data_IF_120097315155
#
_entry.id   IF_120097315155
#
_cell.length_a   1.000
_cell.length_b   1.000
_cell.length_c   1.000
_cell.angle_alpha   90.00
_cell.angle_beta   90.00
_cell.angle_gamma   90.00
#
_symmetry.space_group_name_H-M   'P 1'
#
loop_
_entity.id
_entity.type
_entity.pdbx_description
1 polymer ?
#
# COMPACT_ATOMS: atom_id res chain seq x y z
N UNK A 1 -18.00 -75.94 67.69
CA UNK A 1 -18.72 -76.62 67.24
C UNK A 1 -19.54 -76.53 65.69
N UNK A 2 -18.77 -77.34 65.16
CA UNK A 2 -19.63 -78.17 63.85
C UNK A 2 -19.06 -77.24 62.53
N UNK A 3 -18.64 -76.73 61.78
CA UNK A 3 -18.44 -77.47 60.63
C UNK A 3 -19.59 -77.76 59.71
N UNK A 4 -19.32 -77.06 58.58
CA UNK A 4 -19.39 -77.45 57.31
C UNK A 4 -19.06 -76.33 55.87
N UNK A 5 -18.55 -76.76 55.04
CA UNK A 5 -18.78 -77.31 53.88
C UNK A 5 -19.38 -76.52 52.92
N UNK A 6 -18.73 -75.35 52.03
CA UNK A 6 -18.81 -74.70 50.72
C UNK A 6 -17.66 -74.94 49.85
N UNK A 7 -17.32 -75.58 50.22
CA UNK A 7 -16.37 -76.39 48.93
C UNK A 7 -16.83 -76.71 47.58
N UNK A 8 -17.96 -77.98 47.48
CA UNK A 8 -18.54 -77.87 46.47
C UNK A 8 -19.10 -76.98 45.35
N UNK A 9 -19.80 -76.25 45.51
CA UNK A 9 -20.67 -75.49 45.21
C UNK A 9 -19.87 -74.27 44.00
N UNK A 10 -18.63 -74.22 44.37
CA UNK A 10 -17.33 -73.22 43.59
C UNK A 10 -16.66 -73.97 42.08
N UNK A 11 -17.59 -75.52 42.08
CA UNK A 11 -17.16 -76.00 40.62
C UNK A 11 -17.91 -75.81 39.54
N UNK A 12 -19.46 -75.84 40.13
CA UNK A 12 -21.03 -75.96 38.88
C UNK A 12 -20.86 -74.27 38.35
N UNK A 13 -20.90 -73.64 39.43
CA UNK A 13 -20.73 -71.78 38.77
C UNK A 13 -19.54 -71.23 37.65
N UNK A 14 -18.54 -71.86 37.88
CA UNK A 14 -17.50 -72.12 36.50
C UNK A 14 -17.98 -72.40 34.97
N UNK A 15 -18.92 -73.06 35.15
CA UNK A 15 -18.87 -73.74 33.71
C UNK A 15 -20.06 -73.29 32.76
N UNK A 16 -21.27 -72.48 33.36
CA UNK A 16 -22.19 -71.87 32.95
C UNK A 16 -22.10 -70.42 32.24
N UNK A 17 -21.32 -69.53 32.54
CA UNK A 17 -21.53 -68.10 31.88
C UNK A 17 -20.08 -67.87 30.70
N UNK A 18 -19.33 -68.77 30.29
CA UNK A 18 -17.88 -69.07 29.48
C UNK A 18 -18.99 -68.32 28.06
N UNK A 19 -20.08 -67.78 27.75
CA UNK A 19 -20.81 -67.58 26.54
C UNK A 19 -20.84 -65.73 26.88
N UNK A 20 -19.47 -65.14 26.35
CA UNK A 20 -20.10 -63.74 26.04
C UNK A 20 -18.69 -63.54 25.52
N UNK A 21 -18.14 -63.53 25.10
CA UNK A 21 -16.34 -63.33 24.53
C UNK A 21 -16.37 -62.27 23.62
N UNK A 22 -15.75 -61.14 24.15
CA UNK A 22 -14.58 -60.57 23.07
C UNK A 22 -15.42 -58.86 22.27
N UNK A 23 -14.98 -57.36 22.76
CA UNK A 23 -14.15 -56.60 22.47
C UNK A 23 -13.60 -55.75 23.34
N UNK A 24 -11.92 -55.85 23.80
CA UNK A 24 -11.54 -54.21 24.15
C UNK A 24 -11.23 -53.54 23.25
N UNK A 25 -11.88 -51.94 23.22
CA UNK A 25 -12.16 -51.18 22.09
C UNK A 25 -9.81 -50.71 22.53
N UNK A 26 -9.69 -51.07 21.64
CA UNK A 26 -8.36 -50.45 21.37
C UNK A 26 -8.14 -49.28 21.37
N UNK A 27 -8.03 -48.33 22.20
CA UNK A 27 -7.35 -46.75 22.03
C UNK A 27 -5.75 -46.84 21.49
N UNK A 28 -6.02 -46.87 19.92
CA UNK A 28 -4.65 -46.79 19.09
C UNK A 28 -4.27 -45.29 19.51
N UNK A 29 -2.91 -45.02 20.32
CA UNK A 29 -2.36 -43.85 20.15
C UNK A 29 -1.75 -43.48 18.84
N UNK A 30 -2.00 -42.79 18.41
CA UNK A 30 -1.75 -41.87 17.08
C UNK A 30 -0.50 -41.40 17.09
N UNK A 31 0.96 -42.40 16.05
CA UNK A 31 1.84 -41.53 16.76
C UNK A 31 1.96 -39.99 16.22
N UNK A 32 2.81 -39.13 16.02
CA UNK A 32 2.90 -38.30 15.99
C UNK A 32 3.08 -37.92 14.17
N UNK A 33 3.99 -38.39 13.79
CA UNK A 33 3.64 -38.37 12.61
C UNK A 33 2.21 -39.27 11.98
N UNK A 34 1.40 -39.53 11.98
CA UNK A 34 -0.13 -39.81 11.68
C UNK A 34 -0.99 -38.78 12.28
N UNK A 35 -0.65 -37.87 13.36
CA UNK A 35 -1.11 -36.35 13.73
C UNK A 35 -0.88 -35.45 12.98
N UNK A 36 0.68 -35.31 12.44
CA UNK A 36 0.79 -35.05 11.11
C UNK A 36 0.10 -34.80 9.81
N UNK A 37 0.37 -35.74 9.35
CA UNK A 37 -0.46 -36.80 7.97
C UNK A 37 -1.88 -36.04 8.84
N UNK A 38 -2.87 -36.48 9.17
CA UNK A 38 -3.90 -36.07 8.82
C UNK A 38 -3.88 -34.74 9.17
N UNK A 39 -2.98 -33.56 9.65
CA UNK A 39 -3.49 -32.55 9.73
C UNK A 39 -3.12 -32.01 8.52
N UNK A 40 -1.87 -32.83 7.71
CA UNK A 40 -1.80 -32.16 6.46
C UNK A 40 -2.96 -32.39 5.50
N UNK A 41 -3.32 -33.14 5.85
CA UNK A 41 -4.65 -33.76 4.99
C UNK A 41 -6.20 -32.75 5.04
N UNK A 42 -6.18 -32.82 6.88
CA UNK A 42 -7.02 -31.56 6.78
C UNK A 42 -6.45 -30.46 6.09
N UNK A 43 -5.56 -29.78 6.24
CA UNK A 43 -5.32 -29.04 5.13
C UNK A 43 -5.65 -29.02 4.09
N UNK A 44 -5.17 -29.87 3.65
CA UNK A 44 -5.07 -30.20 2.06
C UNK A 44 -6.46 -30.12 1.73
N UNK A 45 -7.36 -30.63 2.57
CA UNK A 45 -9.05 -30.81 2.14
C UNK A 45 -9.39 -29.48 2.16
N UNK A 46 -8.87 -28.95 3.33
CA UNK A 46 -9.31 -27.36 3.42
C UNK A 46 -9.31 -26.17 2.42
N UNK A 47 -8.07 -26.23 1.89
CA UNK A 47 -7.43 -25.98 0.75
C UNK A 47 -8.39 -26.14 -0.37
N UNK A 48 -8.86 -27.65 -0.82
CA UNK A 48 -9.46 -28.04 -1.66
C UNK A 48 -10.90 -27.98 -1.60
N UNK A 49 -11.36 -27.56 -0.43
CA UNK A 49 -12.72 -27.11 -0.41
C UNK A 49 -13.60 -25.88 -0.01
N UNK A 50 -12.14 -25.08 0.10
CA UNK A 50 -11.81 -23.50 -0.63
C UNK A 50 -12.13 -23.09 -2.26
N UNK A 51 -11.64 -24.28 -2.98
CA UNK A 51 -11.40 -24.24 -4.08
C UNK A 51 -13.02 -24.81 -4.67
N UNK A 52 -13.52 -25.19 -4.41
CA UNK A 52 -14.79 -26.19 -4.38
C UNK A 52 -15.89 -25.01 -3.97
N UNK A 53 -15.72 -24.10 -3.52
CA UNK A 53 -16.59 -23.10 -2.79
C UNK A 53 -16.06 -21.72 -3.19
N UNK A 54 -16.25 -21.46 -4.67
CA UNK A 54 -15.33 -21.02 -5.25
C UNK A 54 -15.49 -19.10 -4.93
N UNK A 55 -14.64 -18.65 -4.48
CA UNK A 55 -14.10 -16.95 -3.89
C UNK A 55 -12.97 -17.17 -4.31
N UNK A 56 -12.34 -17.85 -5.33
CA UNK A 56 -10.99 -17.17 -5.96
C UNK A 56 -10.64 -17.31 -7.55
N UNK A 57 -11.64 -16.85 -8.27
CA UNK A 57 -11.00 -16.38 -9.85
C UNK A 57 -10.86 -14.84 -9.30
N UNK A 58 -9.73 -14.18 -9.81
CA UNK A 58 -9.13 -15.13 -10.81
C UNK A 58 -7.59 -13.34 -10.65
N UNK A 59 -6.70 -13.31 -10.17
CA UNK A 59 -5.25 -12.89 -10.48
C UNK A 59 -4.67 -13.81 -11.31
N UNK A 60 -4.53 -15.27 -10.69
CA UNK A 60 -3.11 -16.07 -11.21
C UNK A 60 -3.06 -16.46 -12.38
N UNK A 61 -4.07 -16.55 -13.33
CA UNK A 61 -4.09 -16.78 -15.28
C UNK A 61 -2.80 -16.22 -15.46
N UNK A 62 -2.93 -14.67 -15.28
CA UNK A 62 -1.82 -14.02 -15.84
C UNK A 62 -0.15 -14.22 -15.76
N UNK A 63 -0.02 -15.38 -14.60
CA UNK A 63 1.21 -15.37 -14.29
C UNK A 63 2.10 -16.46 -15.49
N UNK A 64 1.11 -16.86 -16.26
CA UNK A 64 1.90 -17.99 -17.04
C UNK A 64 2.01 -17.20 -18.35
N UNK A 65 1.29 -16.43 -18.72
CA UNK A 65 1.07 -16.29 -20.16
C UNK A 65 2.35 -15.12 -20.69
N UNK A 66 3.00 -14.42 -19.53
CA UNK A 66 4.02 -12.91 -19.56
C UNK A 66 5.41 -13.34 -19.67
N UNK A 67 5.24 -15.08 -19.09
CA UNK A 67 6.70 -15.53 -19.23
C UNK A 67 7.39 -15.44 -20.79
N UNK A 68 6.99 -15.77 -21.54
CA UNK A 68 7.40 -16.04 -22.92
C UNK A 68 7.55 -14.84 -24.19
N UNK A 69 7.21 -13.54 -23.95
CA UNK A 69 7.44 -12.29 -24.34
C UNK A 69 8.25 -11.06 -24.62
N UNK A 70 9.56 -11.38 -23.76
CA UNK A 70 10.70 -10.50 -23.32
C UNK A 70 11.98 -10.84 -23.65
N UNK A 71 12.32 -11.14 -24.80
CA UNK A 71 13.25 -10.46 -25.04
C UNK A 71 13.73 -9.91 -26.58
N UNK A 72 14.20 -9.04 -27.27
CA UNK A 72 14.48 -8.56 -28.48
C UNK A 72 14.05 -7.13 -28.39
N UNK A 73 14.57 -6.21 -27.43
CA UNK A 73 14.94 -4.49 -28.35
C UNK A 73 15.83 -4.40 -27.34
N UNK A 74 16.99 -4.07 -28.50
CA UNK A 74 18.34 -3.58 -27.99
C UNK A 74 18.37 -2.23 -28.79
N UNK A 75 18.21 -1.01 -27.96
CA UNK A 75 17.81 0.27 -28.13
C UNK A 75 19.28 1.78 -28.35
N UNK A 76 19.54 1.77 -29.38
CA UNK A 76 20.74 2.52 -29.31
C UNK A 76 20.28 4.10 -29.46
N UNK A 77 21.00 4.69 -28.62
CA UNK A 77 20.65 6.36 -28.44
C UNK A 77 21.41 7.16 -28.72
N UNK A 78 20.64 8.38 -30.03
CA UNK A 78 21.72 9.22 -30.05
C UNK A 78 21.44 10.55 -29.02
N UNK A 79 22.37 10.52 -29.13
CA UNK A 79 22.74 12.13 -27.85
C UNK A 79 22.22 13.28 -28.36
N UNK A 80 21.24 14.38 -28.58
CA UNK A 80 21.74 15.44 -29.21
C UNK A 80 20.99 16.52 -28.13
N UNK A 81 21.60 17.84 -27.52
CA UNK A 81 21.04 19.03 -27.14
C UNK A 81 20.84 19.14 -26.21
N UNK A 82 22.07 19.65 -25.38
CA UNK A 82 21.50 21.01 -24.19
C UNK A 82 19.78 21.48 -23.91
N UNK A 83 19.62 21.47 -22.86
CA UNK A 83 18.25 22.09 -22.24
C UNK A 83 17.97 21.77 -21.30
N UNK A 84 18.17 22.94 -20.17
CA UNK A 84 17.76 23.29 -18.72
C UNK A 84 18.08 21.62 -17.64
N UNK A 85 19.30 22.05 -16.84
CA UNK A 85 19.78 21.43 -16.34
C UNK A 85 18.97 20.45 -15.02
N UNK A 86 17.81 20.65 -15.57
CA UNK A 86 16.43 20.51 -14.19
C UNK A 86 15.11 19.76 -14.26
N UNK A 87 15.33 19.46 -16.03
CA UNK A 87 14.08 18.50 -16.38
C UNK A 87 14.92 17.08 -17.10
N UNK A 88 14.22 15.70 -16.61
CA UNK A 88 14.71 14.87 -16.69
C UNK A 88 13.96 14.05 -18.45
N UNK A 89 14.34 13.42 -19.21
CA UNK A 89 14.03 13.10 -20.63
C UNK A 89 12.75 11.82 -19.94
N UNK A 90 12.00 11.99 -21.02
CA UNK A 90 10.78 10.57 -21.06
C UNK A 90 11.34 9.27 -21.99
N UNK A 91 10.68 7.84 -21.18
CA UNK A 91 11.13 6.66 -20.99
C UNK A 91 10.75 6.29 -22.37
N UNK A 92 10.63 6.25 -23.33
CA UNK A 92 9.67 5.33 -24.43
C UNK A 92 9.52 3.90 -24.25
N UNK A 93 8.32 3.68 -24.58
CA UNK A 93 7.73 2.55 -24.63
C UNK A 93 8.07 1.77 -23.26
N UNK A 94 7.91 2.35 -22.04
CA UNK A 94 7.66 2.30 -20.65
C UNK A 94 6.45 3.05 -19.66
N UNK A 95 5.63 2.42 -19.32
CA UNK A 95 4.64 2.31 -18.40
C UNK A 95 4.73 3.22 -17.60
N UNK A 96 5.82 3.09 -16.64
CA UNK A 96 6.64 4.39 -15.83
C UNK A 96 7.24 5.25 -16.32
N UNK A 97 7.13 6.22 -15.93
CA UNK A 97 7.66 7.82 -15.97
C UNK A 97 8.90 8.19 -15.27
N UNK A 98 9.96 8.17 -14.72
CA UNK A 98 10.30 8.76 -13.37
C UNK A 98 10.48 10.39 -13.74
N UNK A 99 10.84 10.87 -15.14
CA UNK A 99 10.63 12.20 -15.38
C UNK A 99 9.23 12.60 -15.28
N UNK A 100 7.94 11.99 -15.03
CA UNK A 100 6.79 12.35 -14.91
C UNK A 100 6.72 12.13 -13.21
N UNK A 101 7.59 11.37 -12.64
CA UNK A 101 7.41 11.25 -11.43
C UNK A 101 8.41 12.28 -10.69
N UNK A 102 9.30 12.53 -11.24
CA UNK A 102 10.16 13.64 -11.27
C UNK A 102 9.48 15.59 -10.89
N UNK A 103 8.65 15.63 -12.08
CA UNK A 103 8.07 16.78 -12.17
C UNK A 103 6.45 16.68 -11.38
N UNK A 104 5.84 15.96 -11.08
CA UNK A 104 4.84 15.91 -10.70
C UNK A 104 4.92 16.13 -8.97
N UNK A 105 6.38 15.10 -8.18
CA UNK A 105 6.73 15.47 -7.49
C UNK A 105 6.94 17.27 -7.05
N UNK A 106 7.89 17.55 -8.13
CA UNK A 106 8.88 18.83 -7.94
C UNK A 106 7.58 20.06 -8.07
N UNK A 107 6.17 19.87 -8.48
CA UNK A 107 4.90 20.35 -8.84
C UNK A 107 4.14 20.62 -7.61
N UNK A 108 4.50 19.97 -6.24
CA UNK A 108 3.68 19.54 -5.22
C UNK A 108 4.20 20.53 -3.88
N UNK A 109 4.77 21.25 -3.43
CA UNK A 109 5.16 21.92 -2.60
C UNK A 109 4.98 23.12 -3.09
N UNK A 110 3.95 23.73 -2.24
CA UNK A 110 4.07 25.34 -2.06
C UNK A 110 4.22 26.14 -1.16
N UNK A 111 5.17 27.29 -1.30
CA UNK A 111 6.63 27.51 -0.22
C UNK A 111 6.78 26.58 0.42
N UNK A 112 6.79 26.94 1.74
CA UNK A 112 7.79 25.92 2.85
C UNK A 112 7.14 25.11 3.70
N UNK A 113 5.59 24.99 3.21
CA UNK A 113 5.16 24.28 4.36
C UNK A 113 3.54 23.77 4.10
N UNK A 114 3.46 23.34 2.86
CA UNK A 114 2.30 22.83 1.98
C UNK A 114 2.40 22.19 0.58
N UNK A 115 1.74 21.27 0.42
CA UNK A 115 1.67 20.37 -0.58
C UNK A 115 0.43 20.03 -1.41
N UNK A 116 0.38 20.56 -2.64
CA UNK A 116 -1.16 21.07 -3.69
C UNK A 116 -1.46 19.40 -3.79
N UNK A 117 -2.53 18.70 -3.17
CA UNK A 117 -3.20 17.40 -3.32
C UNK A 117 -3.28 16.99 -5.41
N UNK A 118 -3.30 17.55 -5.93
CA UNK A 118 -3.41 17.26 -7.24
C UNK A 118 -1.91 16.74 -7.92
N UNK A 119 -0.80 17.87 -7.65
CA UNK A 119 0.28 16.74 -8.20
C UNK A 119 0.74 15.98 -7.14
N UNK A 120 0.42 16.14 -5.94
CA UNK A 120 0.46 15.05 -4.95
C UNK A 120 0.47 13.51 -5.57
N UNK A 121 -1.23 13.26 -5.36
CA UNK A 121 -1.92 12.37 -5.96
C UNK A 121 -1.53 11.71 -7.87
N UNK A 122 -0.95 12.56 -8.34
CA UNK A 122 -0.34 12.12 -9.73
C UNK A 122 1.26 11.99 -9.19
N UNK A 123 2.31 12.00 -8.31
CA UNK A 123 3.13 11.21 -8.04
C UNK A 123 2.86 9.56 -7.88
N UNK A 124 1.73 9.58 -7.11
CA UNK A 124 1.32 7.77 -6.99
C UNK A 124 0.87 7.38 -7.90
N UNK A 125 0.32 8.16 -9.02
CA UNK A 125 -0.33 7.31 -9.98
C UNK A 125 1.38 6.78 -10.66
N UNK A 126 2.29 7.87 -10.14
CA UNK A 126 3.71 6.86 -11.11
C UNK A 126 4.19 5.93 -10.30
N UNK A 127 4.08 6.64 -8.90
CA UNK A 127 4.51 4.92 -7.76
C UNK A 127 3.59 3.78 -8.29
N UNK A 128 3.16 4.22 -8.41
CA UNK A 128 2.08 2.71 -8.74
C UNK A 128 2.67 1.95 -9.67
N UNK A 129 2.28 2.52 -11.48
CA UNK A 129 3.18 2.20 -12.49
C UNK A 129 4.46 1.51 -11.95
N UNK A 130 5.46 2.56 -11.34
CA UNK A 130 6.56 1.90 -11.05
C UNK A 130 6.69 0.76 -10.05
N UNK A 131 6.04 0.17 -9.44
CA UNK A 131 5.22 -0.55 -8.53
C UNK A 131 4.44 -2.04 -9.65
N UNK A 132 3.72 -1.78 -9.51
CA UNK A 132 3.46 -2.83 -11.38
C UNK A 132 4.39 -3.11 -12.16
N UNK A 133 5.82 -2.70 -12.33
CA UNK A 133 6.66 -3.16 -13.40
C UNK A 133 7.76 -4.07 -12.62
N UNK A 134 7.20 -4.27 -11.27
CA UNK A 134 8.15 -5.01 -10.54
C UNK A 134 7.56 -6.39 -10.64
N UNK A 135 6.35 -6.54 -11.44
CA UNK A 135 5.52 -7.69 -11.48
C UNK A 135 4.19 -8.29 -10.41
N UNK A 136 3.39 -9.18 -10.64
CA UNK A 136 2.15 -9.19 -10.39
C UNK A 136 2.43 -9.76 -8.41
N UNK A 137 3.67 -9.95 -8.26
CA UNK A 137 3.43 -10.23 -6.40
C UNK A 137 2.89 -8.92 -5.86
N UNK A 138 3.41 -7.72 -6.42
CA UNK A 138 3.06 -6.73 -5.38
C UNK A 138 1.62 -6.04 -6.05
N UNK A 139 0.70 -6.81 -6.73
CA UNK A 139 -0.42 -5.87 -7.16
C UNK A 139 -1.42 -5.93 -5.93
N UNK A 140 -1.26 -6.84 -4.53
CA UNK A 140 -2.08 -6.29 -3.76
C UNK A 140 -1.55 -5.18 -2.93
N UNK A 141 -0.23 -4.65 -3.11
CA UNK A 141 0.05 -3.27 -2.66
C UNK A 141 -0.30 -2.21 -3.57
N UNK A 142 -0.28 -2.38 -5.08
CA UNK A 142 -0.46 -1.52 -5.88
C UNK A 142 -1.89 -1.04 -6.00
N UNK A 143 -3.05 -1.77 -5.25
CA UNK A 143 -4.15 -1.76 -5.12
C UNK A 143 -4.76 -0.78 -3.97
N UNK A 144 -4.16 -1.87 -3.07
CA UNK A 144 -4.00 -0.74 -1.36
C UNK A 144 -3.38 0.97 -1.96
N UNK A 145 -2.93 1.33 -2.75
CA UNK A 145 -2.24 2.24 -2.98
C UNK A 145 -3.38 3.12 -3.60
N UNK A 146 -3.42 2.50 -4.50
CA UNK A 146 -5.02 3.30 -5.87
C UNK A 146 -5.99 3.27 -4.83
N UNK A 147 -6.30 2.71 -3.84
CA UNK A 147 -8.07 2.53 -2.96
C UNK A 147 -7.48 4.12 -2.22
N UNK A 148 -6.35 3.94 -1.51
CA UNK A 148 -6.31 5.31 -1.18
C UNK A 148 -6.22 6.45 -1.71
N UNK A 149 -5.68 6.78 -2.37
CA UNK A 149 -5.84 7.29 -3.64
C UNK A 149 -6.91 8.11 -4.45
N UNK A 150 -7.84 7.16 -4.34
CA UNK A 150 -8.82 7.29 -5.01
C UNK A 150 -9.88 8.08 -4.06
N UNK A 151 -9.42 7.81 -2.75
CA UNK A 151 -10.36 8.09 -1.55
C UNK A 151 -10.20 9.72 -1.01
N UNK A 152 -8.95 10.29 -1.58
CA UNK A 152 -8.67 11.70 -1.49
C UNK A 152 -9.82 12.34 -2.60
N UNK A 153 -9.55 11.88 -3.90
CA UNK A 153 -9.87 12.17 -4.81
C UNK A 153 -11.43 12.89 -5.17
N UNK A 154 -11.87 11.29 -4.47
CA UNK A 154 -13.44 11.22 -4.26
C UNK A 154 -13.80 12.59 -3.56
N UNK A 155 -13.72 12.21 -1.81
CA UNK A 155 -13.30 13.42 -0.94
C UNK A 155 -13.32 15.07 -1.22
N UNK A 156 -12.33 15.49 -2.34
CA UNK A 156 -12.25 16.36 -2.64
C UNK A 156 -13.35 16.93 -3.79
N UNK A 157 -13.45 15.93 -5.15
CA UNK A 157 -15.16 15.89 -5.31
C UNK A 157 -16.02 16.27 -4.86
N UNK A 158 -16.06 15.53 -3.52
CA UNK A 158 -17.69 16.04 -2.79
C UNK A 158 -17.54 17.42 -2.16
N UNK A 159 -16.13 17.52 -1.83
CA UNK A 159 -16.01 18.71 -1.28
C UNK A 159 -16.50 20.49 -2.71
N UNK A 160 -16.11 19.87 -3.58
CA UNK A 160 -16.12 20.97 -4.97
C UNK A 160 -18.04 21.09 -4.84
N UNK A 161 -18.52 19.64 -5.06
CA UNK A 161 -19.90 19.88 -5.31
C UNK A 161 -20.54 20.49 -4.41
N UNK A 162 -20.30 20.38 -2.75
CA UNK A 162 -20.48 20.42 -1.73
C UNK A 162 -20.49 22.63 -1.75
N UNK A 163 -19.48 22.97 -2.08
CA UNK A 163 -19.38 24.72 -2.50
C UNK A 163 -19.71 24.98 -3.25
N UNK A 164 -19.80 24.67 -4.33
CA UNK A 164 -20.63 25.06 -5.38
C UNK A 164 -22.35 24.78 -5.13
N UNK A 165 -22.76 23.90 -4.41
CA UNK A 165 -24.09 24.15 -3.83
C UNK A 165 -24.70 25.11 -3.10
N UNK A 166 -23.45 25.41 -2.05
CA UNK A 166 -23.30 26.70 -1.23
C UNK A 166 -23.36 27.97 -1.72
N UNK A 167 -22.42 28.22 -2.85
CA UNK A 167 -22.94 29.49 -4.19
C UNK A 167 -23.66 29.87 -4.24
N UNK A 168 -24.70 28.51 -5.11
CA UNK A 168 -25.73 28.88 -5.67
C UNK A 168 -26.89 29.01 -4.61
N UNK A 169 -26.98 28.62 -3.48
CA UNK A 169 -27.92 28.94 -3.01
C UNK A 169 -27.87 30.22 -1.74
N UNK A 170 -26.82 30.48 -1.76
CA UNK A 170 -26.49 31.87 -1.31
C UNK A 170 -27.10 32.88 -2.28
N UNK A 171 -26.39 33.05 -3.30
CA UNK A 171 -26.92 33.50 -5.17
C UNK A 171 -28.49 33.71 -4.65
N UNK A 172 -29.30 32.91 -4.42
CA UNK A 172 -30.66 33.13 -4.21
C UNK A 172 -31.46 33.79 -3.34
N UNK A 173 -30.99 33.75 -1.83
CA UNK A 173 -30.98 34.33 -0.89
C UNK A 173 -30.72 36.03 -0.81
N UNK A 174 -29.76 36.63 -1.58
CA UNK A 174 -29.87 38.19 -2.22
C UNK A 174 -30.97 38.11 -2.84
N UNK A 175 -31.67 37.60 -3.74
CA UNK A 175 -32.47 37.47 -4.59
C UNK A 175 -33.89 38.33 -4.31
N UNK A 176 -33.98 38.50 -3.20
CA UNK A 176 -35.38 38.90 -2.34
C UNK A 176 -35.47 40.52 -2.03
N UNK A 177 -36.35 41.71 -2.61
CA UNK A 177 -36.03 42.73 -2.69
C UNK A 177 -35.01 44.02 -2.97
N UNK A 178 -34.91 44.79 -3.77
CA UNK A 178 -35.22 45.91 -3.81
C UNK A 178 -35.39 46.55 -5.37
N UNK A 179 -36.54 46.76 -5.83
CA UNK A 179 -37.17 47.88 -6.77
C UNK A 179 -36.64 49.60 -5.59
N UNK A 180 -34.86 49.40 -5.57
CA UNK A 180 -34.18 50.99 -5.47
C UNK A 180 -33.52 51.16 -6.16
N UNK A 181 -32.97 52.31 -7.41
CA UNK A 181 -31.96 52.38 -8.16
C UNK A 181 -31.21 53.30 -7.10
N UNK A 182 -29.77 52.73 -6.40
CA UNK A 182 -28.56 53.69 -6.41
C UNK A 182 -27.54 52.83 -6.90
N UNK A 183 -27.39 53.58 -7.87
CA UNK A 183 -25.88 53.72 -8.78
C UNK A 183 -24.90 54.54 -7.70
N UNK A 184 -24.59 54.10 -6.68
CA UNK A 184 -22.75 54.15 -5.94
C UNK A 184 -22.48 53.48 -4.91
N UNK A 185 -22.57 52.26 -5.31
CA UNK A 185 -21.28 51.56 -4.38
C UNK A 185 -20.83 50.30 -4.95
N UNK A 186 -19.23 50.60 -5.21
CA UNK A 186 -18.46 49.55 -5.70
C UNK A 186 -18.23 48.69 -4.93
N UNK A 187 -18.96 47.60 -5.30
CA UNK A 187 -18.73 45.73 -4.53
C UNK A 187 -17.09 45.87 -4.80
N UNK A 188 -16.47 46.78 -3.67
CA UNK A 188 -15.31 45.59 -2.93
C UNK A 188 -15.50 44.21 -1.90
N UNK A 189 -16.35 43.48 -2.32
CA UNK A 189 -15.80 42.56 -2.15
C UNK A 189 -14.87 41.37 -3.21
N UNK A 190 -13.59 41.52 -3.62
CA UNK A 190 -12.45 40.24 -3.56
C UNK A 190 -13.74 38.84 -3.23
N UNK A 191 -14.48 38.57 -3.87
CA UNK A 191 -14.55 37.04 -4.18
C UNK A 191 -13.65 36.57 -4.04
N UNK A 192 -12.97 36.21 -2.09
CA UNK A 192 -12.01 35.72 -2.14
C UNK A 192 -12.42 33.63 -2.71
N UNK A 193 -11.56 33.86 -3.46
CA UNK A 193 -11.91 32.28 -3.99
C UNK A 193 -10.99 31.61 -2.79
N UNK A 194 -12.38 31.34 -1.81
CA UNK A 194 -12.01 30.15 -0.89
C UNK A 194 -11.27 28.82 -1.33
N UNK A 195 -10.10 28.87 -1.13
CA UNK A 195 -9.04 27.93 -1.62
C UNK A 195 -9.91 26.32 -1.33
N UNK A 196 -10.16 25.95 -2.52
CA UNK A 196 -10.73 24.41 -2.54
C UNK A 196 -10.49 23.85 -1.14
N UNK A 197 -11.63 23.28 -0.63
CA UNK A 197 -11.24 22.31 0.38
C UNK A 197 -9.75 21.18 0.07
N UNK A 198 -10.04 20.49 -1.00
CA UNK A 198 -8.67 19.92 -0.92
C UNK A 198 -8.25 20.12 -2.10
N UNK A 199 -7.49 21.26 -2.24
CA UNK A 199 -6.90 21.89 -2.95
C UNK A 199 -5.04 21.24 -2.57
N UNK A 200 -4.90 22.04 -1.28
CA UNK A 200 -3.50 21.29 -0.66
C UNK A 200 -4.45 20.11 0.92
N UNK A 201 -2.85 19.82 1.24
CA UNK A 201 -2.41 18.81 2.31
C UNK A 201 -2.99 20.13 3.26
N UNK A 202 -3.07 21.09 3.55
CA UNK A 202 -3.53 22.26 5.13
C UNK A 202 -4.59 22.60 4.51
N UNK A 203 -5.19 22.76 3.16
CA UNK A 203 -7.00 22.79 3.01
C UNK A 203 -7.38 21.94 3.40
N UNK A 204 -7.32 20.75 3.29
CA UNK A 204 -8.00 18.98 3.59
C UNK A 204 -7.82 19.08 4.73
N UNK A 205 -7.07 19.60 5.68
CA UNK A 205 -6.75 19.36 7.22
C UNK A 205 -7.71 20.43 7.76
N UNK A 206 -7.63 21.65 7.36
CA UNK A 206 -8.10 22.22 7.47
C UNK A 206 -10.13 22.52 7.71
N UNK A 207 -10.21 21.63 6.39
CA UNK A 207 -11.38 21.30 5.95
C UNK A 207 -11.84 19.90 7.18
N UNK A 208 -11.48 19.41 7.10
CA UNK A 208 -11.97 17.98 7.41
C UNK A 208 -12.04 18.41 8.84
N UNK A 209 -11.03 18.88 9.66
CA UNK A 209 -11.28 19.31 11.09
C UNK A 209 -12.33 20.64 11.65
N UNK A 210 -12.65 21.62 10.79
CA UNK A 210 -13.88 22.38 10.67
C UNK A 210 -15.00 21.52 10.81
N UNK A 211 -14.96 20.68 10.12
CA UNK A 211 -16.07 19.54 9.52
C UNK A 211 -16.39 18.36 10.64
N UNK A 212 -15.52 18.51 11.71
CA UNK A 212 -15.84 17.25 12.39
C UNK A 212 -15.67 16.02 11.73
N UNK A 213 -14.88 15.40 10.85
CA UNK A 213 -14.60 14.39 9.75
C UNK A 213 -12.71 13.76 10.47
N UNK A 214 -12.38 14.58 11.34
CA UNK A 214 -10.99 13.72 11.77
C UNK A 214 -11.58 13.32 13.01
N UNK A 215 -11.03 11.50 13.74
CA UNK A 215 -11.40 11.08 14.97
C UNK A 215 -10.11 10.60 15.10
N UNK A 216 -9.62 11.10 16.41
CA UNK A 216 -8.29 10.52 16.95
C UNK A 216 -8.14 9.28 17.61
N UNK A 217 -9.74 8.61 18.15
CA UNK A 217 -9.80 7.46 18.71
C UNK A 217 -10.62 6.82 17.85
N UNK A 218 -11.15 6.99 17.12
CA UNK A 218 -11.81 5.78 16.26
C UNK A 218 -11.31 5.94 14.63
N UNK A 219 -12.01 4.77 14.43
CA UNK A 219 -11.46 4.69 12.82
C UNK A 219 -12.89 5.68 12.15
N UNK A 220 -11.93 6.55 10.85
CA UNK A 220 -12.66 7.17 10.01
C UNK A 220 -12.29 6.54 8.47
N UNK A 221 -13.11 6.92 7.73
CA UNK A 221 -12.74 7.52 6.46
C UNK A 221 -12.34 8.62 5.93
N UNK A 222 -11.94 9.29 6.71
CA UNK A 222 -11.16 10.42 6.35
C UNK A 222 -10.12 11.00 5.84
N UNK A 223 -9.82 12.05 4.70
CA UNK A 223 -8.86 12.01 3.95
C UNK A 223 -7.19 12.14 5.09
N UNK A 224 -7.30 12.93 5.97
CA UNK A 224 -6.25 13.55 6.64
C UNK A 224 -5.88 11.84 7.14
N UNK A 225 -6.45 11.05 7.82
CA UNK A 225 -6.13 9.81 8.35
C UNK A 225 -5.51 8.99 6.50
N UNK A 226 -6.55 8.84 5.77
CA UNK A 226 -5.96 8.15 4.42
C UNK A 226 -4.41 8.91 3.57
N UNK A 227 -4.43 9.64 3.66
CA UNK A 227 -2.91 10.84 3.70
C UNK A 227 -2.17 10.44 4.67
N UNK A 228 -2.23 10.08 5.93
CA UNK A 228 -1.18 9.30 6.55
C UNK A 228 -0.65 8.49 6.78
N UNK A 229 -1.32 6.93 5.75
CA UNK A 229 -1.00 6.32 5.26
C UNK A 229 -0.12 6.24 4.01
N UNK A 230 -0.47 6.94 3.11
CA UNK A 230 0.19 7.35 1.84
C UNK A 230 1.33 7.93 2.50
N UNK A 231 1.10 8.77 3.20
CA UNK A 231 2.91 9.48 3.86
C UNK A 231 3.83 8.12 4.49
N UNK A 232 3.31 7.80 4.99
CA UNK A 232 4.40 6.59 5.60
C UNK A 232 5.23 5.44 4.60
N UNK A 233 3.58 5.19 3.40
CA UNK A 233 4.25 4.37 2.84
C UNK A 233 5.23 5.21 1.41
N UNK A 234 5.13 6.50 1.21
CA UNK A 234 6.27 7.72 0.18
C UNK A 234 7.66 7.32 1.41
N UNK A 235 7.39 7.08 2.32
CA UNK A 235 8.85 7.29 3.10
C UNK A 235 9.53 5.53 2.69
N UNK A 236 8.60 4.64 2.85
CA UNK A 236 9.25 3.25 2.71
C UNK A 236 9.95 3.63 0.93
N UNK A 237 9.17 4.24 0.23
CA UNK A 237 9.08 4.35 -1.24
C UNK A 237 10.59 4.97 -1.53
N UNK A 238 10.46 6.22 -0.69
CA UNK A 238 12.14 7.22 -0.86
C UNK A 238 12.95 6.80 -0.66
N UNK A 239 13.29 5.59 0.87
CA UNK A 239 14.18 5.17 1.24
C UNK A 239 15.00 4.24 0.26
N UNK A 240 13.40 3.14 -0.11
CA UNK A 240 14.00 1.79 -1.62
C UNK A 240 14.91 2.29 -2.23
N UNK A 241 14.17 3.69 -2.98
CA UNK A 241 14.48 4.44 -4.38
C UNK A 241 16.10 5.21 -4.06
N UNK A 242 16.20 5.53 -2.30
CA UNK A 242 17.43 6.31 -2.13
C UNK A 242 18.41 4.87 -2.28
N UNK A 243 17.84 4.20 -1.68
CA UNK A 243 19.13 3.05 -1.48
C UNK A 243 19.62 2.19 -3.01
N UNK A 244 18.47 2.34 -3.62
CA UNK A 244 18.82 2.16 -5.10
C UNK A 244 19.98 2.54 -6.06
N UNK A 245 19.50 4.00 -5.90
CA UNK A 245 21.02 4.99 -5.97
C UNK A 245 22.19 4.51 -5.67
N UNK A 246 22.27 4.04 -4.49
CA UNK A 246 23.22 3.75 -3.51
C UNK A 246 24.42 2.83 -4.70
N UNK A 247 25.74 2.99 -4.64
CA UNK A 247 26.86 2.01 -5.14
C UNK A 247 27.12 1.24 -4.50
N UNK A 248 28.58 0.54 -5.20
CA UNK A 248 29.06 -0.96 -4.38
C UNK A 248 28.69 -0.57 -2.83
N UNK A 249 28.93 -2.13 -1.96
CA UNK A 249 29.12 -1.18 -0.47
C UNK A 249 30.72 -1.19 -0.44
N UNK A 250 31.27 -0.36 0.04
CA UNK A 250 32.50 0.46 0.11
C UNK A 250 33.43 -0.70 0.92
N UNK A 251 32.97 -2.03 1.47
CA UNK A 251 33.85 -2.76 2.75
C UNK A 251 33.97 -4.23 1.21
N UNK A 252 33.14 -4.27 0.94
CA UNK A 252 32.99 -5.15 -0.14
C UNK A 252 32.95 -5.79 -1.71
N UNK A 253 33.08 -4.18 -2.05
CA UNK A 253 32.52 -3.88 -3.19
C UNK A 253 31.55 -4.52 -4.07
N UNK A 254 30.65 -5.15 -3.39
CA UNK A 254 29.57 -6.11 -4.18
C UNK A 254 28.46 -4.93 -4.15
N UNK A 255 27.50 -5.58 -4.87
CA UNK A 255 26.37 -4.67 -5.22
C UNK A 255 25.01 -4.95 -4.62
N UNK A 256 24.47 -4.52 -4.02
CA UNK A 256 23.51 -5.07 -2.89
C UNK A 256 21.89 -5.77 -3.91
N UNK A 257 21.29 -6.29 -3.20
CA UNK A 257 19.94 -6.72 -4.15
C UNK A 257 19.39 -6.02 -4.05
N UNK A 258 18.52 -5.75 -5.12
CA UNK A 258 17.22 -4.72 -4.79
C UNK A 258 15.76 -5.47 -4.31
N UNK A 259 16.21 -6.39 -3.96
CA UNK A 259 15.32 -7.28 -2.91
C UNK A 259 15.69 -7.10 -1.67
N UNK A 260 16.98 -6.65 -1.13
CA UNK A 260 17.47 -6.95 0.26
C UNK A 260 17.02 -5.65 0.36
N UNK A 261 17.19 -4.86 -0.54
CA UNK A 261 17.21 -3.07 -0.24
C UNK A 261 16.18 -2.95 0.08
N UNK A 262 14.85 -3.08 -0.65
CA UNK A 262 13.58 -3.11 -0.45
C UNK A 262 12.72 -3.59 0.78
N UNK A 263 13.41 -4.63 0.93
CA UNK A 263 12.87 -4.96 2.16
C UNK A 263 13.69 -4.72 3.23
N UNK A 264 14.70 -4.26 3.51
CA UNK A 264 15.15 -3.09 4.71
C UNK A 264 14.89 -1.78 4.89
N UNK A 265 14.29 -1.10 3.51
CA UNK A 265 13.22 -0.06 3.81
C UNK A 265 11.88 -0.27 4.54
N UNK A 266 11.43 -1.20 3.85
CA UNK A 266 10.35 -1.33 4.45
C UNK A 266 9.76 -1.95 6.37
N UNK A 267 11.06 -2.71 6.87
CA UNK A 267 11.57 -3.01 7.72
C UNK A 267 11.89 -2.03 8.50
N UNK A 268 12.60 -0.96 8.47
CA UNK A 268 13.05 0.39 9.01
C UNK A 268 11.97 1.06 8.80
N UNK A 269 10.98 0.93 7.96
CA UNK A 269 9.61 2.62 7.70
C UNK A 269 8.24 1.71 8.03
N UNK A 270 7.71 1.71 7.00
CA UNK A 270 6.07 0.66 6.91
C UNK A 270 6.21 -0.30 7.75
N UNK A 271 7.05 -1.01 8.37
CA UNK A 271 7.01 -2.63 8.87
C UNK A 271 5.76 -2.26 10.65
N UNK A 272 6.82 -1.22 11.13
CA UNK A 272 5.84 -1.04 12.64
C UNK A 272 4.31 -0.63 12.00
N UNK A 273 4.23 -0.13 11.28
CA UNK A 273 2.49 -0.03 11.24
C UNK A 273 1.53 -0.97 10.74
N UNK A 274 2.37 -1.96 10.50
CA UNK A 274 1.37 -3.15 9.99
C UNK A 274 1.80 -4.44 10.91
N UNK A 275 0.27 -4.80 11.22
CA UNK A 275 0.21 -6.74 11.80
C UNK A 275 1.30 -7.19 11.20
N UNK A 276 1.49 -8.49 12.45
CA UNK A 276 2.68 -9.49 11.71
C UNK A 276 2.33 -10.19 10.56
N UNK A 277 1.35 -10.61 10.25
CA UNK A 277 1.15 -11.63 8.66
C UNK A 277 1.61 -10.47 7.92
N UNK A 278 0.86 -9.03 7.77
CA UNK A 278 0.87 -8.46 6.63
C UNK A 278 2.82 -7.97 6.22
N UNK A 279 3.43 -8.00 7.76
CA UNK A 279 4.34 -8.20 7.67
C UNK A 279 5.53 -9.37 6.96
N UNK A 280 5.09 -10.50 7.14
CA UNK A 280 5.41 -11.70 7.07
C UNK A 280 5.19 -11.70 4.99
N UNK A 281 3.73 -11.69 4.87
CA UNK A 281 3.31 -11.17 3.09
C UNK A 281 4.54 -10.35 2.42
N UNK A 282 4.71 -9.12 2.56
CA UNK A 282 5.56 -8.00 2.12
C UNK A 282 6.82 -8.72 2.07
N UNK A 283 7.27 -9.66 2.98
CA UNK A 283 8.43 -10.33 2.87
C UNK A 283 9.31 -10.90 2.07
N UNK A 284 7.87 -11.66 1.69
CA UNK A 284 7.91 -12.79 0.51
C UNK A 284 7.64 -12.10 -0.38
N UNK A 285 6.48 -11.01 -0.49
CA UNK A 285 6.93 -10.63 -2.13
C UNK A 285 8.05 -9.81 -2.10
N UNK A 286 8.99 -9.24 -1.63
CA UNK A 286 10.46 -8.69 -1.71
C UNK A 286 11.28 -9.87 -2.65
N UNK A 287 10.84 -11.07 -2.24
CA UNK A 287 11.69 -12.12 -2.85
C UNK A 287 11.42 -11.86 -4.03
N UNK A 288 10.72 -11.74 -4.38
CA UNK A 288 10.55 -11.72 -6.55
C UNK A 288 10.52 -10.41 -7.07
N UNK A 289 11.17 -9.33 -6.32
CA UNK A 289 11.35 -8.27 -6.87
C UNK A 289 12.63 -8.50 -8.21
N UNK A 290 12.55 -7.86 -9.41
CA UNK A 290 13.31 -8.16 -10.50
C UNK A 290 14.98 -7.57 -10.06
N UNK A 291 15.96 -7.92 -10.81
CA UNK A 291 17.40 -7.72 -10.43
C UNK A 291 17.69 -6.36 -10.71
N UNK A 292 18.82 -5.95 -10.36
CA UNK A 292 19.08 -4.41 -10.29
C UNK A 292 18.50 -4.06 -12.03
N UNK A 293 19.55 -4.85 -12.79
CA UNK A 293 19.19 -4.39 -14.67
C UNK A 293 18.21 -3.95 -14.76
N UNK A 294 16.77 -4.80 -14.61
CA UNK A 294 15.75 -4.44 -14.85
C UNK A 294 15.26 -2.85 -14.11
N UNK A 295 15.53 -2.48 -12.99
CA UNK A 295 15.48 -1.00 -12.77
C UNK A 295 16.32 -0.20 -13.58
N UNK A 296 17.45 -0.46 -14.09
CA UNK A 296 18.07 0.52 -15.04
C UNK A 296 17.16 0.73 -16.03
N UNK A 297 16.70 -0.49 -16.80
CA UNK A 297 15.95 -0.35 -18.17
C UNK A 297 14.10 0.72 -17.51
N UNK A 298 14.06 0.09 -16.28
CA UNK A 298 12.60 0.84 -16.17
C UNK A 298 13.21 2.57 -16.06
N UNK A 299 14.30 3.20 -15.56
CA UNK A 299 14.36 4.54 -15.37
C UNK A 299 15.44 4.64 -16.61
N UNK A 300 15.59 4.05 -17.87
CA UNK A 300 16.46 4.19 -18.59
C UNK A 300 18.15 4.76 -18.46
N UNK A 301 18.47 4.17 -17.71
CA UNK A 301 19.80 4.21 -17.75
C UNK A 301 20.82 3.33 -18.02
N UNK A 302 22.08 3.24 -18.49
CA UNK A 302 23.08 2.35 -18.65
C UNK A 302 23.86 1.76 -17.24
N UNK A 303 23.91 2.83 -16.33
CA UNK A 303 24.72 2.48 -15.16
C UNK A 303 24.42 2.83 -14.02
N UNK A 304 25.14 2.16 -13.01
CA UNK A 304 24.87 2.75 -11.42
C UNK A 304 24.84 4.30 -11.71
N UNK A 305 26.14 4.84 -12.20
CA UNK A 305 26.45 6.61 -11.70
C UNK A 305 24.87 7.44 -12.38
N UNK A 306 24.66 7.01 -13.96
CA UNK A 306 23.55 7.94 -14.21
C UNK A 306 22.37 7.12 -12.99
N UNK A 307 21.94 5.77 -12.72
CA UNK A 307 20.80 5.66 -11.83
C UNK A 307 20.89 6.58 -10.73
N UNK A 308 22.35 6.79 -9.86
CA UNK A 308 22.42 7.55 -8.91
C UNK A 308 22.36 9.11 -8.75
N UNK A 309 22.83 9.50 -10.04
CA UNK A 309 22.15 10.96 -10.17
C UNK A 309 20.74 11.50 -10.76
N UNK A 310 20.09 10.22 -11.18
CA UNK A 310 18.43 10.35 -11.41
C UNK A 310 17.65 10.07 -10.30
N UNK A 311 17.99 9.17 -9.28
CA UNK A 311 17.11 9.09 -8.62
C UNK A 311 17.32 9.84 -7.08
N UNK A 312 18.75 10.50 -7.16
CA UNK A 312 19.28 11.39 -6.14
C UNK A 312 18.18 12.48 -6.02
N UNK A 313 18.07 13.08 -7.15
CA UNK A 313 16.84 14.18 -8.08
C UNK A 313 15.68 13.95 -7.03
N UNK A 314 15.22 12.53 -7.75
CA UNK A 314 13.52 12.16 -7.63
C UNK A 314 13.27 11.61 -5.56
N UNK A 315 14.65 11.54 -4.76
CA UNK A 315 14.90 11.49 -3.69
C UNK A 315 14.46 12.28 -3.04
N UNK A 316 15.22 13.41 -3.70
CA UNK A 316 15.19 14.82 -2.88
C UNK A 316 14.02 15.44 -3.08
N UNK A 317 13.17 15.49 -4.52
CA UNK A 317 11.86 16.00 -4.37
C UNK A 317 11.01 15.20 -4.04
N UNK A 318 11.14 14.64 -3.40
CA UNK A 318 10.07 13.54 -2.56
C UNK A 318 10.34 13.66 -1.38
N UNK A 319 11.99 13.98 -0.97
CA UNK A 319 11.92 14.59 0.50
C UNK A 319 11.08 15.60 0.88
N UNK A 320 11.26 16.72 0.02
CA UNK A 320 10.73 18.05 0.24
C UNK A 320 9.07 18.12 0.82
N UNK A 321 8.44 16.99 -0.77
CA UNK A 321 7.13 16.35 0.17
C UNK A 321 7.03 15.98 0.97
N UNK A 322 7.64 14.84 1.42
CA UNK A 322 7.54 14.03 2.63
C UNK A 322 8.06 15.38 4.07
N UNK A 323 8.39 16.09 3.73
CA UNK A 323 8.94 16.69 4.95
C UNK A 323 7.98 17.95 5.22
N UNK A 324 7.53 18.13 4.13
CA UNK A 324 6.22 19.39 3.99
C UNK A 324 4.68 19.05 4.62
N UNK A 325 4.32 17.89 4.23
CA UNK A 325 3.37 16.59 4.73
C UNK A 325 3.51 16.28 6.01
N UNK A 326 4.74 15.97 6.77
CA UNK A 326 5.33 15.55 7.64
C UNK A 326 4.60 16.58 8.74
N UNK A 327 5.15 17.98 9.05
CA UNK A 327 5.12 19.09 9.62
C UNK A 327 3.58 19.77 9.60
N UNK A 328 2.79 19.48 8.39
CA UNK A 328 1.07 19.37 8.16
C UNK A 328 0.18 18.86 9.02
N UNK A 329 0.86 17.25 9.60
CA UNK A 329 0.36 16.32 9.99
C UNK A 329 0.64 16.23 11.60
N UNK A 330 1.82 16.98 11.57
CA UNK A 330 2.63 17.13 13.13
C UNK A 330 1.77 18.20 13.48
N UNK A 331 2.00 19.10 13.03
CA UNK A 331 0.76 20.64 13.64
C UNK A 331 -0.17 20.27 14.40
N UNK A 332 -1.18 19.70 13.56
CA UNK A 332 -2.22 19.00 14.11
C UNK A 332 -2.39 17.83 15.08
N UNK A 333 -0.99 17.11 15.19
CA UNK A 333 -1.09 15.96 16.31
C UNK A 333 -1.89 14.51 15.37
N UNK A 334 -1.31 14.45 13.90
CA UNK A 334 -2.05 13.70 13.05
C UNK A 334 -1.33 12.30 12.73
N UNK A 335 -0.19 12.43 13.06
CA UNK A 335 1.20 11.31 13.23
C UNK A 335 0.57 10.09 13.50
N UNK A 336 -0.58 10.06 14.33
CA UNK A 336 -0.81 8.56 14.90
C UNK A 336 -2.57 8.17 14.79
N UNK A 337 -3.26 9.00 13.70
CA UNK A 337 -4.56 8.85 13.48
C UNK A 337 -4.50 7.21 13.28
N UNK A 338 -5.51 6.36 14.03
CA UNK A 338 -6.03 5.37 14.18
C UNK A 338 -6.33 4.47 12.82
#
# INVERSE_FOLDING_TARGET
>A
MVREDISGLRKELRRWRWRRRCTPMRRTIMGVKCRAALAIVFILLLLGSLWLYGNLNSPWESCLKVYNQQDKTVFHRNESSQGDSDSLELCPGQTFQISLLYSHLRGAPVGTDDVLLQPYLSSWDELIKFLSAMGPLVGAITTEIETKTNIIRELAEQEEERSRMKRRSGARAEGGNSDTLNANMLPSSVDSISPGGYDSVRSMISTELSRDLVNFEEHTDSGCRTLLRLHRALEWLKLFMQRLGEGPEPLSGRMRKPSDLCRQAYQKTLAHHHPWWIRHMAELAFIALPERTFFYRLICVQNQEEASAILDKVVHAAEVVYNSTQRALEEHNMLDLP
#
